data_IF_302001670219
#
_entry.id   IF_302001670219
#
_cell.length_a   1.000
_cell.length_b   1.000
_cell.length_c   1.000
_cell.angle_alpha   90.00
_cell.angle_beta   90.00
_cell.angle_gamma   90.00
#
_symmetry.space_group_name_H-M   'P 1'
#
loop_
_entity.id
_entity.type
_entity.pdbx_description
1 polymer ?
#
# COMPACT_ATOMS: atom_id res chain seq x y z
N UNK A 1 20.98 -5.00 -35.13
CA UNK A 1 21.44 -5.94 -33.92
C UNK A 1 20.81 -5.67 -33.03
N UNK A 2 20.74 -6.91 -31.82
CA UNK A 2 19.43 -7.12 -30.68
C UNK A 2 20.44 -6.07 -29.40
N UNK A 3 19.22 -5.08 -29.37
CA UNK A 3 19.39 -4.59 -27.86
C UNK A 3 19.28 -5.91 -27.36
N UNK A 4 20.27 -6.24 -26.60
CA UNK A 4 20.24 -7.22 -25.50
C UNK A 4 20.01 -6.17 -24.33
N UNK A 5 18.53 -6.48 -23.70
CA UNK A 5 18.31 -6.18 -22.73
C UNK A 5 19.45 -5.88 -21.22
N UNK A 6 20.14 -5.12 -21.73
CA UNK A 6 21.26 -5.57 -20.13
C UNK A 6 20.28 -5.01 -19.19
N UNK A 7 19.97 -6.26 -18.30
CA UNK A 7 19.26 -6.03 -17.16
C UNK A 7 20.46 -5.55 -16.25
N UNK A 8 20.05 -4.33 -15.53
CA UNK A 8 21.24 -3.76 -14.67
C UNK A 8 20.69 -4.81 -13.49
N UNK A 9 22.17 -5.02 -12.85
CA UNK A 9 22.05 -5.85 -11.34
C UNK A 9 21.07 -5.16 -10.60
N UNK A 10 20.69 -6.15 -9.86
CA UNK A 10 19.18 -5.51 -8.25
C UNK A 10 20.44 -4.45 -7.64
N UNK A 11 19.70 -4.09 -6.62
CA UNK A 11 19.94 -2.93 -6.23
C UNK A 11 20.43 -3.73 -4.87
N UNK A 12 21.67 -3.33 -4.18
CA UNK A 12 22.25 -3.89 -2.86
C UNK A 12 21.31 -3.54 -2.22
N UNK A 13 21.35 -4.40 -0.99
CA UNK A 13 20.83 -3.99 0.75
C UNK A 13 21.17 -2.28 0.86
N UNK A 14 22.38 -1.70 0.55
CA UNK A 14 23.30 -0.47 0.92
C UNK A 14 22.09 0.29 0.06
N UNK A 15 21.57 0.41 -1.23
CA UNK A 15 21.34 1.26 -2.54
C UNK A 15 20.01 1.11 -2.09
N UNK A 16 18.98 0.42 -1.88
CA UNK A 16 17.98 0.06 -1.64
C UNK A 16 17.26 0.84 -0.23
N UNK A 17 18.27 1.36 0.90
CA UNK A 17 18.40 1.19 2.38
C UNK A 17 18.45 3.18 2.15
N UNK A 18 19.17 3.59 0.88
CA UNK A 18 19.69 4.81 0.84
C UNK A 18 18.34 5.34 0.00
N UNK A 19 17.45 4.59 -1.02
CA UNK A 19 16.86 5.08 -1.86
C UNK A 19 15.41 5.08 -0.96
N UNK A 20 15.30 4.15 -0.18
CA UNK A 20 14.28 4.09 0.64
C UNK A 20 14.49 5.58 1.81
N UNK A 21 15.32 5.77 2.45
CA UNK A 21 15.69 6.56 3.38
C UNK A 21 15.11 7.90 2.40
N UNK A 22 15.83 8.66 1.13
CA UNK A 22 15.74 9.41 0.57
C UNK A 22 14.24 9.95 0.25
N UNK A 23 13.24 8.49 0.08
CA UNK A 23 11.94 8.80 -0.11
C UNK A 23 10.82 9.27 1.18
N UNK A 24 11.64 7.96 2.14
CA UNK A 24 11.08 8.43 3.26
C UNK A 24 11.20 10.07 3.93
N UNK A 25 12.03 10.81 3.87
CA UNK A 25 12.62 12.60 3.86
C UNK A 25 11.82 13.39 2.71
N UNK A 26 11.61 12.52 1.58
CA UNK A 26 11.01 13.34 0.83
C UNK A 26 9.02 13.35 1.16
N UNK A 27 8.77 12.50 1.48
CA UNK A 27 7.39 12.51 2.02
C UNK A 27 7.48 13.03 3.23
N UNK A 28 8.07 13.23 4.21
CA UNK A 28 8.15 13.50 5.40
C UNK A 28 7.88 15.33 5.26
N UNK A 29 8.98 16.12 4.09
CA UNK A 29 9.10 17.19 4.00
C UNK A 29 7.51 17.46 2.92
N UNK A 30 7.13 16.79 2.45
CA UNK A 30 5.53 17.27 1.89
C UNK A 30 4.65 17.38 2.92
N UNK A 31 4.33 16.79 4.21
CA UNK A 31 3.89 17.23 5.23
C UNK A 31 2.29 16.62 4.82
N UNK A 32 2.37 15.85 4.29
CA UNK A 32 0.71 15.15 3.97
C UNK A 32 0.84 13.76 4.80
N UNK A 33 -0.56 13.86 5.54
CA UNK A 33 -0.81 12.77 6.24
C UNK A 33 -2.18 12.05 5.29
N UNK A 34 -2.58 10.65 5.47
CA UNK A 34 -3.80 10.11 5.09
C UNK A 34 -4.80 10.14 5.69
N UNK A 35 -6.27 10.55 5.13
CA UNK A 35 -7.66 11.31 5.57
C UNK A 35 -7.73 9.63 6.62
N UNK A 36 -8.56 10.27 7.52
CA UNK A 36 -8.83 9.18 9.00
C UNK A 36 -10.63 8.65 8.12
N UNK A 37 -10.83 7.37 8.26
CA UNK A 37 -12.03 7.17 7.44
C UNK A 37 -12.71 6.65 9.29
N UNK A 38 -12.02 6.18 9.94
CA UNK A 38 -12.86 6.76 11.65
C UNK A 38 -12.12 8.05 12.09
N UNK A 39 -13.34 8.38 12.95
CA UNK A 39 -12.86 9.09 13.48
C UNK A 39 -12.32 9.21 14.92
N UNK A 40 -11.63 9.61 15.82
CA UNK A 40 -10.73 9.53 16.97
C UNK A 40 -11.70 8.91 17.34
N UNK A 41 -12.88 9.77 18.11
CA UNK A 41 -13.90 8.81 19.10
C UNK A 41 -14.47 7.62 18.65
N UNK A 42 -14.40 6.98 17.53
CA UNK A 42 -14.72 5.57 16.86
C UNK A 42 -13.28 5.08 17.04
N UNK A 43 -12.40 5.16 16.65
CA UNK A 43 -11.62 4.50 16.86
C UNK A 43 -11.19 4.11 18.45
N UNK A 44 -11.70 4.96 19.69
CA UNK A 44 -11.78 4.87 20.64
C UNK A 44 -12.81 3.78 21.12
N UNK A 45 -13.70 3.73 20.75
CA UNK A 45 -14.93 3.26 20.77
C UNK A 45 -14.17 1.66 20.54
N UNK A 46 -13.80 1.49 19.30
CA UNK A 46 -13.96 0.59 18.67
C UNK A 46 -12.42 -0.37 19.63
N UNK A 47 -12.04 0.20 20.42
CA UNK A 47 -11.32 -0.29 21.58
C UNK A 47 -11.66 -0.48 22.97
N UNK A 48 -12.68 0.09 22.96
CA UNK A 48 -13.34 0.12 24.22
C UNK A 48 -15.03 -0.86 24.14
N UNK A 49 -15.40 -0.97 23.15
CA UNK A 49 -16.56 -1.37 23.26
C UNK A 49 -16.85 -2.84 23.24
N UNK A 50 -18.34 -3.74 22.68
CA UNK A 50 -18.23 -4.89 22.83
C UNK A 50 -17.96 -5.50 21.10
N UNK A 51 -18.62 -6.71 20.84
CA UNK A 51 -18.20 -6.87 19.51
C UNK A 51 -19.05 -6.65 18.52
N UNK A 52 -20.32 -6.06 18.77
CA UNK A 52 -21.32 -5.37 17.83
C UNK A 52 -20.46 -4.31 17.37
N UNK A 53 -19.97 -3.48 18.25
CA UNK A 53 -19.95 -2.16 17.95
C UNK A 53 -18.27 -2.01 16.98
N UNK A 54 -17.32 -3.27 17.53
CA UNK A 54 -16.26 -3.33 16.76
C UNK A 54 -16.66 -3.79 15.49
N UNK A 55 -18.01 -4.63 14.93
CA UNK A 55 -17.98 -5.24 13.72
C UNK A 55 -18.43 -3.95 12.83
N UNK A 56 -19.05 -3.56 13.86
CA UNK A 56 -19.82 -1.75 12.87
C UNK A 56 -18.80 -1.21 11.93
N UNK A 57 -17.75 -0.80 13.48
CA UNK A 57 -16.68 0.21 13.37
C UNK A 57 -15.92 -0.45 11.87
N UNK A 58 -15.61 -2.28 11.85
CA UNK A 58 -14.40 -2.66 11.19
C UNK A 58 -15.46 -3.04 9.64
N UNK A 59 -16.71 -3.26 9.77
CA UNK A 59 -17.42 -2.91 8.52
C UNK A 59 -17.39 -1.52 7.81
N UNK A 60 -17.20 -0.55 8.69
CA UNK A 60 -17.53 0.51 7.99
C UNK A 60 -15.83 1.05 7.24
N UNK A 61 -15.01 0.65 8.35
CA UNK A 61 -13.54 0.56 7.49
C UNK A 61 -13.74 -0.54 6.18
N UNK A 62 -14.38 -2.10 6.06
CA UNK A 62 -14.49 -2.63 4.73
C UNK A 62 -14.86 -1.80 3.55
N UNK A 63 -16.43 -1.28 3.93
CA UNK A 63 -17.14 -0.24 2.82
C UNK A 63 -16.05 0.84 2.09
N UNK A 64 -15.03 1.69 2.86
CA UNK A 64 -14.52 2.62 2.34
C UNK A 64 -13.51 2.25 1.96
N UNK A 65 -12.84 1.08 1.75
CA UNK A 65 -11.98 0.17 1.40
C UNK A 65 -12.31 -0.35 -0.03
N UNK A 66 -13.61 -0.80 -0.17
CA UNK A 66 -14.26 -1.58 -1.34
C UNK A 66 -14.05 -0.02 -2.32
N UNK A 67 -14.54 1.35 -1.62
CA UNK A 67 -15.50 2.22 -1.84
C UNK A 67 -13.88 2.82 -3.13
N UNK A 68 -12.98 2.81 -2.22
CA UNK A 68 -11.41 3.44 -2.35
C UNK A 68 -10.99 2.60 -3.63
N UNK A 69 -11.09 1.03 -3.64
CA UNK A 69 -10.44 0.23 -4.92
C UNK A 69 -10.89 0.84 -6.30
N UNK A 70 -11.93 2.07 -6.29
CA UNK A 70 -12.05 2.66 -7.82
C UNK A 70 -11.03 3.35 -8.36
N UNK A 71 -10.54 3.36 -9.78
CA UNK A 71 -9.60 3.94 -10.35
C UNK A 71 -9.87 5.95 -10.28
N UNK A 72 -10.40 6.14 -8.72
CA UNK A 72 -10.87 7.87 -9.29
C UNK A 72 -10.15 8.25 -7.81
N UNK A 73 -9.85 10.00 -8.01
CA UNK A 73 -9.45 10.85 -7.49
C UNK A 73 -10.33 10.67 -6.09
N UNK A 74 -9.08 11.29 -4.46
CA UNK A 74 -9.52 10.87 -3.64
C UNK A 74 -10.75 11.49 -2.62
N UNK A 75 -10.51 12.72 -3.53
CA UNK A 75 -11.80 13.90 -3.13
C UNK A 75 -13.00 12.74 -4.10
N UNK A 76 -12.86 12.42 -5.08
CA UNK A 76 -14.58 11.99 -5.79
C UNK A 76 -15.00 10.47 -4.53
N UNK A 77 -13.45 9.93 -4.49
CA UNK A 77 -13.71 8.61 -3.45
C UNK A 77 -14.34 9.38 -2.27
N UNK A 78 -14.31 10.38 -1.32
CA UNK A 78 -14.57 11.05 -0.40
C UNK A 78 -15.54 11.45 -0.37
N UNK A 79 -16.66 12.61 -1.29
CA UNK A 79 -17.55 12.87 -2.10
C UNK A 79 -18.74 11.64 -2.20
N UNK A 80 -18.45 10.38 -2.34
CA UNK A 80 -19.34 9.43 -2.07
C UNK A 80 -19.63 8.73 -1.31
N UNK A 81 -18.50 8.92 -0.58
CA UNK A 81 -18.45 8.25 1.09
C UNK A 81 -19.21 8.90 2.05
N UNK A 82 -18.98 10.77 1.62
CA UNK A 82 -20.13 11.13 2.78
C UNK A 82 -21.09 11.06 2.35
N UNK A 83 -21.75 11.18 1.39
CA UNK A 83 -23.09 10.94 0.67
C UNK A 83 -23.70 9.40 1.47
N UNK A 84 -22.81 8.43 1.16
CA UNK A 84 -23.00 7.12 1.79
C UNK A 84 -23.36 7.22 2.63
N UNK A 85 -22.89 8.02 3.46
CA UNK A 85 -22.79 7.89 5.59
C UNK A 85 -23.95 8.90 5.59
N UNK A 86 -23.82 10.02 4.86
CA UNK A 86 -25.19 10.86 5.26
C UNK A 86 -26.84 9.89 4.99
N UNK A 87 -26.83 9.37 3.72
CA UNK A 87 -27.66 8.35 3.57
C UNK A 87 -28.40 7.23 4.14
N UNK A 88 -27.43 6.96 5.45
CA UNK A 88 -27.56 5.70 6.39
C UNK A 88 -27.30 4.36 5.50
N UNK A 89 -26.54 4.79 4.49
CA UNK A 89 -26.24 3.31 3.57
C UNK A 89 -25.40 2.41 4.20
N UNK A 90 -24.24 2.60 4.74
CA UNK A 90 -23.83 1.62 5.54
C UNK A 90 -23.91 0.98 6.49
N UNK A 91 -24.77 1.91 7.27
CA UNK A 91 -25.95 1.71 8.95
C UNK A 91 -26.79 0.40 8.59
N UNK A 92 -27.55 0.74 7.37
CA UNK A 92 -28.92 -0.10 6.88
C UNK A 92 -28.16 -1.89 6.44
N UNK A 93 -27.16 -1.76 5.48
CA UNK A 93 -26.06 -2.78 4.76
C UNK A 93 -25.91 -3.88 5.72
N UNK A 94 -25.47 -2.67 7.07
CA UNK A 94 -25.16 -3.39 8.44
C UNK A 94 -26.10 -4.78 9.10
N UNK A 95 -27.43 -3.66 8.69
CA UNK A 95 -28.38 -4.00 9.68
C UNK A 95 -29.43 -5.15 8.55
N UNK A 96 -29.11 -5.33 7.93
CA UNK A 96 -29.92 -6.14 7.06
C UNK A 96 -31.02 -5.64 6.29
N UNK A 97 -31.35 -4.51 6.56
CA UNK A 97 -32.53 -3.50 6.54
C UNK A 97 -32.39 -2.95 4.96
N UNK A 98 -31.27 -2.72 4.45
CA UNK A 98 -31.43 -2.25 2.78
C UNK A 98 -31.53 -2.83 1.64
N UNK A 99 -32.86 -2.24 0.96
CA UNK A 99 -33.40 -2.87 0.49
C UNK A 99 -32.13 -2.83 -1.11
N UNK A 100 -31.51 -3.90 -1.09
CA UNK A 100 -30.76 -3.99 -2.54
C UNK A 100 -31.49 -4.44 -4.32
N UNK A 101 -32.79 -4.30 -3.95
CA UNK A 101 -33.79 -4.69 -5.15
C UNK A 101 -34.43 -3.49 -5.48
N UNK A 102 -34.59 -2.66 -4.55
CA UNK A 102 -35.12 -1.36 -5.04
C UNK A 102 -34.11 -0.21 -5.58
N UNK A 103 -32.59 -0.61 -4.78
CA UNK A 103 -32.22 0.18 -5.36
C UNK A 103 -31.25 -0.18 -6.94
N UNK A 104 -31.28 -1.59 -7.22
CA UNK A 104 -30.64 -1.76 -8.30
C UNK A 104 -31.88 -1.52 -9.23
N UNK A 105 -32.94 -1.00 -9.20
CA UNK A 105 -34.25 -0.51 -9.92
C UNK A 105 -33.67 0.73 -10.30
N UNK A 106 -33.57 1.73 -9.82
CA UNK A 106 -33.31 3.29 -10.13
C UNK A 106 -32.64 3.35 -10.96
N UNK A 107 -32.71 4.26 -11.90
CA UNK A 107 -32.07 4.53 -13.08
C UNK A 107 -30.34 5.07 -12.53
N UNK A 108 -29.31 4.64 -13.25
CA UNK A 108 -27.79 4.86 -12.96
C UNK A 108 -27.54 6.10 -12.72
N UNK A 109 -27.30 7.04 -11.82
CA UNK A 109 -26.92 8.25 -11.62
C UNK A 109 -25.47 8.28 -12.49
N UNK A 110 -25.79 8.52 -13.37
CA UNK A 110 -23.98 9.10 -14.46
C UNK A 110 -22.90 8.58 -13.96
N UNK A 111 -22.10 7.57 -14.54
CA UNK A 111 -20.76 7.84 -15.22
C UNK A 111 -19.74 7.25 -13.72
N UNK A 112 -19.99 7.05 -12.84
CA UNK A 112 -19.35 6.45 -11.85
C UNK A 112 -20.12 5.43 -10.82
N UNK A 113 -20.30 4.75 -11.03
CA UNK A 113 -21.25 3.53 -10.62
C UNK A 113 -20.54 2.77 -9.50
N UNK A 114 -21.71 4.30 -8.44
CA UNK A 114 -21.57 3.66 -6.89
C UNK A 114 -22.19 2.35 -6.80
N UNK A 115 -23.42 2.21 -7.88
CA UNK A 115 -24.24 0.84 -7.38
C UNK A 115 -23.70 -0.98 -7.07
N UNK A 116 -22.24 -0.85 -8.18
CA UNK A 116 -21.79 -2.25 -7.99
C UNK A 116 -20.67 -1.95 -6.73
N UNK A 117 -20.50 -0.84 -5.90
CA UNK A 117 -19.74 -0.84 -4.48
C UNK A 117 -20.96 -1.21 -3.99
N UNK A 118 -21.88 -0.82 -3.68
CA UNK A 118 -23.21 -1.21 -2.81
C UNK A 118 -23.60 -2.42 -3.21
N UNK A 119 -23.58 -3.38 -3.99
CA UNK A 119 -23.26 -4.60 -3.98
C UNK A 119 -22.24 -5.48 -3.14
N UNK A 120 -21.28 -4.91 -3.81
CA UNK A 120 -20.14 -5.55 -2.68
C UNK A 120 -20.06 -4.97 -1.13
N UNK A 121 -21.03 -3.99 -0.40
CA UNK A 121 -20.90 -3.99 0.98
C UNK A 121 -21.97 -4.91 0.78
N UNK A 122 -23.18 -5.23 0.42
CA UNK A 122 -23.73 -6.29 1.23
C UNK A 122 -23.51 -7.81 0.62
N UNK A 123 -21.95 -7.79 -0.25
CA UNK A 123 -21.39 -9.15 0.16
C UNK A 123 -20.78 -9.39 1.21
N UNK A 124 -20.16 -8.31 1.75
CA UNK A 124 -19.35 -7.90 2.86
C UNK A 124 -20.26 -8.37 3.61
N UNK A 125 -21.50 -7.60 4.17
CA UNK A 125 -22.26 -7.97 4.94
C UNK A 125 -23.07 -9.47 5.49
N UNK A 126 -22.94 -10.22 3.76
CA UNK A 126 -23.46 -11.13 3.90
C UNK A 126 -22.20 -12.43 4.23
N UNK A 127 -20.91 -11.76 4.28
CA UNK A 127 -19.70 -12.40 4.81
C UNK A 127 -19.37 -12.16 6.34
N UNK A 128 -19.97 -11.53 6.95
CA UNK A 128 -19.84 -10.95 8.29
C UNK A 128 -19.20 -12.22 9.07
N UNK A 129 -19.92 -13.64 9.05
CA UNK A 129 -19.47 -14.38 10.53
C UNK A 129 -17.61 -14.38 10.08
N UNK A 130 -17.39 -14.72 8.80
CA UNK A 130 -15.85 -14.84 8.07
C UNK A 130 -15.18 -13.70 8.27
N UNK A 131 -15.00 -12.78 8.06
CA UNK A 131 -14.33 -11.49 8.85
C UNK A 131 -14.49 -10.79 9.98
N UNK A 132 -15.39 -11.46 10.77
CA UNK A 132 -15.92 -10.98 11.85
C UNK A 132 -14.91 -11.57 13.17
N UNK A 133 -14.28 -13.14 12.67
CA UNK A 133 -13.05 -13.93 13.11
C UNK A 133 -12.04 -13.14 13.14
N UNK A 134 -11.39 -11.92 12.67
CA UNK A 134 -10.32 -10.97 12.61
C UNK A 134 -10.42 -9.89 13.72
N UNK A 135 -11.88 -9.84 14.45
CA UNK A 135 -11.93 -9.22 15.92
C UNK A 135 -11.11 -9.63 17.19
N UNK A 136 -11.06 -9.29 18.24
CA UNK A 136 -10.59 -7.95 18.34
C UNK A 136 -9.23 -7.80 17.31
N UNK A 137 -8.55 -8.84 17.01
CA UNK A 137 -7.18 -8.74 16.38
C UNK A 137 -7.09 -9.87 15.83
N UNK A 138 -6.32 -10.37 14.75
CA UNK A 138 -6.15 -11.34 13.72
C UNK A 138 -5.67 -12.29 14.77
N UNK A 139 -5.49 -13.57 14.46
CA UNK A 139 -4.67 -14.74 14.69
C UNK A 139 -3.17 -14.92 14.26
N UNK A 140 -3.06 -14.19 13.60
CA UNK A 140 -1.93 -13.95 12.71
C UNK A 140 -1.98 -13.22 11.29
N UNK A 141 -1.17 -12.83 10.66
CA UNK A 141 -0.91 -11.56 9.67
C UNK A 141 -1.65 -12.41 8.30
N UNK A 142 -1.02 -13.52 8.10
CA UNK A 142 -1.56 -14.13 6.87
C UNK A 142 -3.06 -14.36 6.89
N UNK A 143 -3.59 -14.71 7.72
CA UNK A 143 -5.00 -14.59 7.65
C UNK A 143 -5.55 -13.76 7.68
N UNK A 144 -5.08 -12.52 8.19
CA UNK A 144 -5.88 -11.17 8.09
C UNK A 144 -6.36 -10.99 6.27
N UNK A 145 -5.13 -11.01 5.72
CA UNK A 145 -5.38 -10.28 4.25
C UNK A 145 -5.80 -11.87 3.54
N UNK A 146 -6.01 -12.76 3.92
CA UNK A 146 -6.59 -14.11 2.96
C UNK A 146 -7.96 -13.89 3.01
N UNK A 147 -8.36 -13.24 4.79
CA UNK A 147 -9.59 -13.58 4.64
C UNK A 147 -10.33 -12.58 4.17
N UNK A 148 -9.80 -11.31 4.67
CA UNK A 148 -10.15 -9.99 3.64
C UNK A 148 -10.65 -10.24 2.48
N UNK A 149 -9.23 -10.72 1.43
CA UNK A 149 -9.53 -11.19 0.29
C UNK A 149 -10.88 -12.12 -0.10
N UNK A 150 -10.96 -12.99 0.74
CA UNK A 150 -11.97 -14.24 0.10
C UNK A 150 -13.60 -13.98 1.03
N UNK A 151 -13.38 -12.92 1.94
CA UNK A 151 -15.23 -12.65 1.93
C UNK A 151 -15.25 -11.31 1.35
N UNK A 152 -14.57 -10.71 0.41
CA UNK A 152 -15.23 -9.59 -0.18
C UNK A 152 -15.72 -9.92 -2.14
N UNK A 153 -15.75 -11.23 -2.36
CA UNK A 153 -15.52 -11.47 -3.22
C UNK A 153 -14.43 -11.07 -4.50
N UNK A 154 -13.38 -11.04 -4.05
CA UNK A 154 -12.21 -10.33 -4.59
C UNK A 154 -12.13 -8.23 -4.99
N UNK A 155 -13.70 -7.78 -4.00
CA UNK A 155 -13.45 -6.42 -3.99
C UNK A 155 -12.32 -5.86 -3.37
N UNK A 156 -12.02 -6.37 -2.70
CA UNK A 156 -10.59 -6.17 -1.24
C UNK A 156 -9.32 -6.95 -1.66
N UNK A 157 -8.84 -6.42 -3.13
CA UNK A 157 -7.62 -7.04 -4.01
C UNK A 157 -6.54 -6.20 -3.06
N UNK A 158 -5.66 -5.23 -3.47
CA UNK A 158 -4.87 -4.47 -2.80
C UNK A 158 -5.59 -4.02 -2.02
N UNK A 159 -6.60 -3.72 -1.68
CA UNK A 159 -7.27 -2.86 -0.16
C UNK A 159 -7.65 -3.92 0.99
N UNK A 160 -7.31 -4.98 0.55
CA UNK A 160 -7.50 -6.11 1.91
C UNK A 160 -5.72 -5.83 2.84
N UNK A 161 -4.90 -5.10 1.89
CA UNK A 161 -3.46 -4.33 2.75
C UNK A 161 -3.59 -3.49 3.31
N UNK A 162 -4.48 -2.60 2.83
CA UNK A 162 -5.40 -1.10 3.22
C UNK A 162 -5.74 -1.50 4.53
N UNK A 163 -6.97 -2.30 4.82
CA UNK A 163 -7.52 -2.29 5.62
C UNK A 163 -6.42 -3.03 6.80
N UNK A 164 -5.86 -3.92 6.89
CA UNK A 164 -4.65 -3.73 7.80
C UNK A 164 -3.46 -2.77 8.13
N UNK A 165 -3.29 -1.56 7.30
CA UNK A 165 -2.33 -0.80 7.73
C UNK A 165 -3.54 0.19 8.67
N UNK A 166 -4.80 0.65 8.03
CA UNK A 166 -5.45 1.62 8.78
C UNK A 166 -5.38 0.88 9.71
N UNK A 167 -6.01 -0.34 10.66
CA UNK A 167 -5.84 -1.02 11.83
C UNK A 167 -5.13 -1.09 12.70
N UNK A 168 -3.49 -1.05 11.82
CA UNK A 168 -1.94 -1.15 12.82
C UNK A 168 -2.12 0.74 12.75
N UNK A 169 -2.19 1.30 11.62
CA UNK A 169 -2.09 3.37 12.29
C UNK A 169 -2.94 3.61 13.17
N UNK A 170 -3.98 2.98 13.05
CA UNK A 170 -5.18 3.47 14.08
C UNK A 170 -5.13 3.17 15.54
N UNK A 171 -3.99 2.08 15.85
CA UNK A 171 -3.59 1.35 17.16
C UNK A 171 -5.05 0.46 17.46
N UNK A 172 -5.98 -0.18 16.67
CA UNK A 172 -6.99 -1.05 16.82
C UNK A 172 -6.52 -2.44 16.82
N UNK A 173 -5.59 -3.05 16.18
CA UNK A 173 -4.60 -4.30 15.54
C UNK A 173 -3.04 -4.03 16.51
N UNK A 174 -2.77 -5.03 17.14
CA UNK A 174 -1.57 -4.83 18.43
C UNK A 174 -0.38 -5.29 17.83
N UNK A 175 -0.60 -6.32 17.03
CA UNK A 175 0.49 -7.33 16.62
C UNK A 175 1.39 -6.79 15.51
N UNK A 176 2.72 -6.61 16.09
CA UNK A 176 3.97 -5.98 14.93
C UNK A 176 3.68 -6.57 13.49
N UNK A 177 3.69 -8.40 13.96
CA UNK A 177 3.71 -8.95 12.84
C UNK A 177 2.79 -8.68 11.22
N UNK A 178 1.86 -8.01 11.59
CA UNK A 178 0.77 -6.96 10.65
C UNK A 178 1.42 -6.27 9.90
N UNK A 179 2.49 -5.44 10.35
CA UNK A 179 3.46 -4.18 10.10
C UNK A 179 3.41 -4.61 8.12
N UNK A 180 4.17 -6.01 8.32
CA UNK A 180 4.64 -6.73 6.70
C UNK A 180 3.43 -6.98 5.61
N UNK A 181 2.27 -6.61 6.05
CA UNK A 181 1.12 -6.61 5.09
C UNK A 181 0.10 -4.88 5.08
N UNK A 182 1.37 -4.12 5.73
CA UNK A 182 0.63 -3.01 6.17
C UNK A 182 1.11 -1.85 4.67
N UNK A 183 2.09 -2.14 3.82
CA UNK A 183 2.17 -1.75 2.63
C UNK A 183 1.34 -1.71 1.59
N UNK A 184 0.70 -1.01 1.07
CA UNK A 184 -0.33 -1.70 0.05
C UNK A 184 0.08 -1.86 -1.40
N UNK A 185 -0.14 -2.50 -1.92
CA UNK A 185 0.68 -3.04 -3.36
C UNK A 185 -0.29 -2.92 -3.54
N UNK A 186 -0.55 -1.38 -4.19
CA UNK A 186 -1.70 -1.00 -5.59
C UNK A 186 -1.03 -1.38 -6.88
N UNK A 187 -1.62 -0.89 -7.71
CA UNK A 187 -0.76 -0.58 -9.30
C UNK A 187 0.11 0.16 -9.40
N UNK A 188 -0.28 1.40 -8.40
CA UNK A 188 1.14 2.33 -8.42
C UNK A 188 2.32 1.97 -7.61
N UNK A 189 1.86 1.32 -6.72
CA UNK A 189 2.68 0.66 -5.62
C UNK A 189 3.67 -0.12 -5.88
N UNK A 190 3.32 -1.01 -6.71
CA UNK A 190 4.11 -2.29 -7.32
C UNK A 190 4.57 -1.59 -8.52
N UNK A 191 4.28 -1.37 -9.54
CA UNK A 191 5.03 -0.61 -10.80
C UNK A 191 5.99 0.12 -10.34
N UNK A 192 6.03 1.59 -9.50
CA UNK A 192 7.10 1.56 -8.84
C UNK A 192 8.13 0.92 -7.95
N UNK A 193 7.78 0.45 -6.91
CA UNK A 193 8.92 -0.56 -6.03
C UNK A 193 9.74 -1.10 -7.23
N UNK A 194 8.83 -2.17 -8.03
CA UNK A 194 9.90 -3.51 -8.91
C UNK A 194 10.66 -2.07 -9.80
N UNK A 195 10.40 -0.82 -10.43
CA UNK A 195 11.18 -0.10 -11.21
C UNK A 195 12.13 0.68 -10.31
N UNK A 196 12.40 1.11 -9.11
CA UNK A 196 13.15 1.34 -8.42
C UNK A 196 13.43 0.40 -8.07
N UNK A 197 13.73 -1.10 -8.16
CA UNK A 197 14.94 -2.11 -7.15
C UNK A 197 14.71 -2.06 -6.19
N UNK A 198 13.16 -1.34 -5.54
CA UNK A 198 12.88 -2.09 -4.01
C UNK A 198 12.76 -3.09 -3.69
N UNK A 199 12.15 -3.89 -4.85
CA UNK A 199 11.69 -5.50 -4.46
C UNK A 199 12.00 -5.91 -5.63
N UNK A 200 12.30 -7.04 -5.84
CA UNK A 200 13.02 -8.38 -6.50
C UNK A 200 11.56 -8.81 -7.43
N UNK A 201 10.85 -8.33 -7.75
CA UNK A 201 9.31 -8.71 -8.56
C UNK A 201 9.82 -8.64 -10.05
N UNK A 202 9.16 -8.64 -11.04
CA UNK A 202 8.42 -8.45 -11.63
C UNK A 202 7.36 -7.49 -12.02
N UNK A 203 7.13 -6.88 -13.02
CA UNK A 203 6.71 -5.33 -13.17
C UNK A 203 5.14 -5.82 -12.99
N UNK A 204 5.31 -7.04 -13.89
CA UNK A 204 3.81 -7.27 -14.56
C UNK A 204 2.74 -8.08 -13.58
N UNK A 205 3.74 -8.89 -12.56
CA UNK A 205 3.14 -9.64 -11.50
C UNK A 205 1.73 -8.73 -10.32
N UNK A 206 1.01 -9.49 -10.60
CA UNK A 206 -0.46 -8.61 -10.38
C UNK A 206 -0.96 -9.59 -9.27
N UNK A 207 -0.52 -11.35 -9.16
CA UNK A 207 -1.64 -12.38 -8.16
C UNK A 207 -1.32 -11.33 -7.12
N UNK A 208 -2.35 -12.21 -6.15
CA UNK A 208 -2.27 -11.66 -4.78
C UNK A 208 -1.12 -12.48 -3.49
N UNK A 209 -0.81 -13.92 -4.46
CA UNK A 209 0.60 -13.84 -3.88
C UNK A 209 2.11 -12.82 -3.79
N UNK A 210 2.14 -12.42 -5.23
CA UNK A 210 2.42 -11.14 -5.11
C UNK A 210 2.66 -10.00 -4.54
N UNK A 211 1.23 -9.57 -4.36
CA UNK A 211 0.72 -8.84 -3.51
C UNK A 211 1.51 -8.76 -2.05
N UNK A 212 1.15 -10.49 -1.59
CA UNK A 212 1.87 -10.33 -0.71
C UNK A 212 3.78 -10.08 -0.17
N UNK A 213 4.03 -10.44 -1.06
CA UNK A 213 5.51 -10.33 -1.21
C UNK A 213 6.13 -9.21 -1.52
N UNK A 214 4.85 -7.98 -2.48
CA UNK A 214 5.84 -6.75 -2.36
C UNK A 214 5.54 -5.90 -0.83
N UNK A 215 4.15 -6.36 -0.32
CA UNK A 215 4.24 -5.63 1.23
C UNK A 215 4.86 -6.17 2.00
N UNK A 216 5.41 -7.22 2.03
CA UNK A 216 6.72 -8.03 3.10
C UNK A 216 7.62 -7.48 2.78
N UNK A 217 8.19 -7.27 0.99
CA UNK A 217 9.53 -6.42 0.74
C UNK A 217 9.23 -5.21 0.98
N UNK A 218 8.64 -4.33 0.94
CA UNK A 218 8.19 -3.13 1.11
C UNK A 218 8.68 -2.76 2.74
N UNK A 219 7.92 -3.63 3.45
CA UNK A 219 7.95 -3.30 4.81
C UNK A 219 9.41 -3.74 5.29
N UNK A 220 9.87 -4.87 4.82
CA UNK A 220 11.43 -5.50 4.90
C UNK A 220 12.36 -3.76 4.85
N UNK A 221 12.50 -3.65 3.46
CA UNK A 221 13.59 -2.04 3.04
C UNK A 221 13.06 -0.81 3.88
N UNK A 222 11.83 -0.62 3.93
CA UNK A 222 11.23 0.47 4.65
C UNK A 222 12.15 0.84 5.85
N UNK A 223 11.92 -0.36 6.50
CA UNK A 223 12.39 -0.76 7.81
C UNK A 223 13.89 -0.77 7.81
N UNK A 224 14.67 -1.05 6.83
CA UNK A 224 16.19 -0.95 6.98
C UNK A 224 16.21 0.99 7.01
N UNK A 225 15.70 1.62 6.38
CA UNK A 225 15.71 3.39 6.62
C UNK A 225 15.07 3.96 7.58
N UNK A 226 14.72 3.26 8.84
CA UNK A 226 14.28 3.50 9.46
C UNK A 226 12.59 3.83 9.72
N UNK A 227 11.64 3.31 8.76
CA UNK A 227 10.50 3.53 8.94
C UNK A 227 9.72 3.21 10.00
N UNK A 228 8.60 4.26 10.64
CA UNK A 228 8.19 4.19 11.90
C UNK A 228 6.66 3.72 11.39
N UNK A 229 5.50 2.93 11.72
CA UNK A 229 4.36 2.79 12.05
C UNK A 229 3.68 4.35 11.78
N UNK A 230 3.12 3.92 10.44
CA UNK A 230 2.15 5.60 9.81
C UNK A 230 3.42 5.83 8.81
N UNK A 231 4.06 5.50 8.14
CA UNK A 231 5.00 6.09 6.71
C UNK A 231 4.22 4.59 6.04
N UNK A 232 4.16 3.73 5.92
CA UNK A 232 3.94 2.81 5.14
C UNK A 232 4.25 3.02 3.58
N UNK A 233 3.27 2.55 2.59
CA UNK A 233 2.82 2.72 1.70
C UNK A 233 3.46 4.23 0.79
N UNK A 234 3.00 5.52 1.44
CA UNK A 234 2.94 6.47 1.11
C UNK A 234 4.24 7.38 0.61
N UNK A 235 5.70 7.23 1.09
CA UNK A 235 6.85 7.74 0.40
C UNK A 235 6.62 6.79 -0.65
N UNK A 236 6.17 5.71 -1.64
CA UNK A 236 6.20 5.19 -2.68
C UNK A 236 5.56 5.83 -3.71
N UNK A 237 3.94 6.09 -2.97
CA UNK A 237 3.07 6.46 -3.58
C UNK A 237 3.30 8.06 -4.21
N UNK A 238 3.42 8.58 -3.20
CA UNK A 238 3.95 10.14 -3.64
C UNK A 238 5.39 10.06 -4.26
N UNK A 239 5.95 9.81 -4.46
CA UNK A 239 7.51 10.12 -4.67
C UNK A 239 7.00 10.69 -6.33
N UNK A 240 7.86 11.74 -6.59
CA UNK A 240 7.28 12.13 -8.15
C UNK A 240 7.98 11.31 -9.18
N UNK A 241 9.31 10.74 -8.60
CA UNK A 241 10.75 10.00 -9.40
C UNK A 241 9.75 9.00 -9.75
N UNK A 242 10.24 8.80 -11.09
CA UNK A 242 9.67 7.50 -11.85
C UNK A 242 11.19 6.74 -12.45
N UNK A 243 11.88 6.52 -11.31
CA UNK A 243 13.07 6.04 -11.58
C UNK A 243 12.37 4.21 -11.84
N UNK A 244 13.32 4.29 -13.52
CA UNK A 244 12.83 3.26 -14.42
C UNK A 244 14.57 2.36 -14.78
N UNK A 245 14.74 2.20 -13.54
CA UNK A 245 16.49 1.72 -13.25
C UNK A 245 17.24 1.40 -15.10
N UNK A 246 17.28 1.94 -15.77
CA UNK A 246 18.13 1.74 -17.13
C UNK A 246 17.38 2.80 -18.29
N UNK A 247 16.30 3.47 -18.05
CA UNK A 247 16.58 4.55 -18.88
C UNK A 247 16.95 5.72 -19.06
N UNK A 248 18.00 5.90 -19.84
CA UNK A 248 19.59 6.89 -20.27
C UNK A 248 18.72 8.31 -19.93
N UNK A 249 17.77 8.40 -20.73
CA UNK A 249 17.05 9.68 -20.71
C UNK A 249 16.44 10.33 -19.08
N UNK A 250 15.84 9.51 -18.56
CA UNK A 250 15.66 9.52 -17.62
C UNK A 250 16.28 9.59 -16.27
N UNK A 251 17.42 8.82 -16.45
CA UNK A 251 18.83 8.64 -15.32
C UNK A 251 19.16 9.99 -15.45
N UNK A 252 19.69 10.80 -16.49
CA UNK A 252 20.29 12.26 -16.34
C UNK A 252 19.77 13.09 -15.13
N UNK A 253 18.54 13.10 -14.81
CA UNK A 253 17.80 13.91 -13.66
C UNK A 253 17.34 13.08 -12.94
N UNK A 254 17.56 11.50 -12.45
CA UNK A 254 17.00 10.60 -11.54
C UNK A 254 17.56 11.19 -10.28
N UNK A 255 16.55 12.12 -9.11
CA UNK A 255 17.22 12.35 -7.76
C UNK A 255 17.75 10.95 -6.97
N UNK A 256 16.72 10.20 -7.05
CA UNK A 256 16.86 8.87 -6.49
C UNK A 256 19.04 8.29 -6.06
N UNK A 257 18.94 8.09 -4.95
CA UNK A 257 20.46 7.92 -4.57
C UNK A 257 21.03 6.27 -5.28
N UNK A 258 20.79 5.74 -5.73
CA UNK A 258 21.27 4.81 -6.56
C UNK A 258 21.60 4.77 -7.88
N UNK A 259 20.41 6.02 -8.68
CA UNK A 259 20.75 6.62 -10.18
C UNK A 259 22.19 7.70 -9.78
N UNK A 260 21.80 8.48 -8.97
CA UNK A 260 23.22 9.31 -8.72
C UNK A 260 24.28 8.62 -8.92
N UNK A 261 24.28 7.36 -8.05
CA UNK A 261 25.83 6.83 -7.80
C UNK A 261 25.85 6.06 -8.93
N UNK A 262 25.19 5.44 -9.39
CA UNK A 262 25.55 4.47 -10.63
C UNK A 262 25.55 5.26 -12.28
N UNK A 263 25.40 6.63 -12.42
CA UNK A 263 25.52 7.31 -13.00
C UNK A 263 27.22 8.07 -12.80
N UNK A 264 27.54 8.87 -12.13
CA UNK A 264 29.01 8.80 -11.36
C UNK A 264 29.87 7.82 -11.36
N UNK A 265 29.55 6.92 -11.41
CA UNK A 265 30.36 5.55 -11.55
C UNK A 265 30.85 5.23 -13.32
N UNK A 266 29.77 5.50 -14.57
CA UNK A 266 29.79 5.59 -15.24
C UNK A 266 30.88 6.43 -16.15
N UNK A 267 30.27 8.23 -15.84
CA UNK A 267 31.13 9.13 -16.25
C UNK A 267 33.17 9.24 -15.21
N UNK A 268 33.37 7.95 -14.75
CA UNK A 268 34.78 8.19 -14.16
C UNK A 268 35.03 9.01 -13.09
N UNK A 269 33.58 9.23 -12.25
CA UNK A 269 33.77 10.50 -11.58
C UNK A 269 33.59 9.71 -9.97
N UNK A 270 35.14 8.66 -9.57
CA UNK A 270 34.74 8.20 -8.02
C UNK A 270 35.93 8.50 -7.11
N UNK A 271 35.86 10.00 -7.37
CA UNK A 271 36.23 11.02 -6.19
C UNK A 271 35.85 11.73 -5.47
N UNK A 272 34.48 12.04 -6.26
CA UNK A 272 33.59 13.28 -5.63
C UNK A 272 32.95 13.18 -4.61
N UNK A 273 32.22 12.25 -4.42
CA UNK A 273 31.49 11.63 -2.80
C UNK A 273 32.24 10.60 -1.81
N UNK A 274 32.95 11.16 -1.14
CA UNK A 274 33.42 9.99 0.07
C UNK A 274 33.03 8.61 0.23
N UNK A 275 34.20 7.59 -0.45
CA UNK A 275 34.07 6.20 -0.10
C UNK A 275 35.64 6.11 0.71
N UNK A 276 35.74 5.70 2.19
CA UNK A 276 36.63 5.71 3.05
C UNK A 276 37.23 4.35 2.28
N UNK A 277 38.48 4.34 2.00
CA UNK A 277 39.21 3.23 1.62
C UNK A 277 39.35 1.41 1.02
N UNK A 278 37.68 1.33 1.14
CA UNK A 278 37.54 -0.48 1.22
C UNK A 278 37.80 -0.96 -0.67
N UNK A 279 37.36 -0.23 -1.62
CA UNK A 279 37.59 -0.58 -2.70
C UNK A 279 38.87 -1.26 -3.15
N UNK A 280 39.90 -0.36 -2.60
CA UNK A 280 41.24 -0.18 -2.87
C UNK A 280 42.00 -1.59 -2.39
N UNK A 281 41.70 -2.42 -1.38
CA UNK A 281 41.57 -3.10 -0.66
C UNK A 281 41.34 -4.86 -1.81
N UNK A 282 40.26 -4.78 -2.07
CA UNK A 282 39.61 -5.68 -3.22
C UNK A 282 40.38 -6.01 -4.60
N UNK A 283 41.14 -4.78 -5.07
CA UNK A 283 41.69 -5.20 -6.51
C UNK A 283 43.21 -5.30 -6.50
N UNK A 284 43.53 -5.30 -5.13
CA UNK A 284 44.98 -5.94 -4.96
C UNK A 284 44.84 -6.86 -4.45
N UNK A 285 43.44 -7.40 -4.18
CA UNK A 285 43.61 -8.81 -3.46
C UNK A 285 43.31 -9.75 -4.75
N UNK A 286 42.73 -9.57 -5.61
CA UNK A 286 42.83 -10.26 -7.06
C UNK A 286 43.62 -9.95 -7.87
N UNK A 287 44.79 -9.66 -7.55
CA UNK A 287 46.49 -9.19 -8.28
C UNK A 287 47.01 -10.52 -7.98
N UNK A 288 46.96 -11.24 -6.83
CA UNK A 288 47.88 -12.48 -6.68
C UNK A 288 47.30 -13.84 -7.08
#
# INVERSE_FOLDING_TARGET
MTDTDVQAAPLTNKERKEDAAFLLESFRAAGRTATAVLEPEEAASFASSDALIQQELFFKLLCYAVLSAQPAPEAVVRSDWDRLLAAGTVADVFAGTFELTCYALDPPVTRSDSKGKIIDFARLAAAREAWAQLLPEPPDPDTAVDVLRATSGGALKSRAFWVVREMRRLNLWHGDQLDRYGYVPDGRVRKRAARMGLVDIPEKADSFADMKTVSRGLHAVMRLAGAGNGDYDLPITLAAERCELCDSARMASCPIPHCRWRRAQRAGDSEVYGIPWQMKAYREFTRQ
#
